data_IF_119900692201
#
_entry.id   IF_119900692201
#
_cell.length_a   1.000
_cell.length_b   1.000
_cell.length_c   1.000
_cell.angle_alpha   90.00
_cell.angle_beta   90.00
_cell.angle_gamma   90.00
#
_symmetry.space_group_name_H-M   'P 1'
#
loop_
_entity.id
_entity.type
_entity.pdbx_description
1 polymer ?
#
# COMPACT_ATOMS: atom_id res chain seq x y z
N UNK A 1 -3.76 -21.29 -0.02
CA UNK A 1 -4.08 -20.52 1.25
C UNK A 1 -2.86 -20.97 2.45
N UNK A 2 -1.78 -20.34 2.65
CA UNK A 2 -0.37 -20.60 3.61
C UNK A 2 -1.18 -20.11 4.93
N UNK A 3 -0.30 -21.58 5.70
CA UNK A 3 -0.23 -21.55 6.89
C UNK A 3 0.70 -20.81 8.08
N UNK A 4 0.67 -19.76 8.75
CA UNK A 4 1.75 -19.50 9.24
C UNK A 4 1.16 -19.55 11.11
N UNK A 5 1.92 -20.43 11.78
CA UNK A 5 1.50 -20.91 13.32
C UNK A 5 2.86 -20.28 14.18
N UNK A 6 2.78 -19.82 15.62
CA UNK A 6 3.76 -19.71 16.14
C UNK A 6 3.67 -18.29 16.66
N UNK A 7 4.65 -17.78 17.94
CA UNK A 7 5.10 -16.62 17.98
C UNK A 7 6.08 -15.88 17.18
N UNK A 8 5.33 -14.59 16.58
CA UNK A 8 6.41 -14.04 15.75
C UNK A 8 6.99 -12.46 16.36
N UNK A 9 8.04 -12.87 16.56
CA UNK A 9 8.89 -11.07 17.01
C UNK A 9 9.38 -10.63 16.22
N UNK A 10 9.25 -11.18 14.66
CA UNK A 10 9.92 -10.26 13.46
C UNK A 10 8.35 -9.65 12.82
N UNK A 11 8.87 -8.64 12.16
CA UNK A 11 7.98 -8.15 11.09
C UNK A 11 8.01 -8.89 10.11
N UNK A 12 6.14 -9.46 9.65
CA UNK A 12 5.98 -9.77 8.93
C UNK A 12 5.16 -9.20 7.52
N UNK A 13 6.16 -9.99 6.14
CA UNK A 13 5.34 -9.44 4.87
C UNK A 13 4.52 -10.52 4.25
N UNK A 14 3.27 -10.37 4.51
CA UNK A 14 2.63 -11.36 3.63
C UNK A 14 2.15 -11.07 2.27
N UNK A 15 3.49 -12.29 1.27
CA UNK A 15 2.69 -12.15 -0.43
C UNK A 15 1.84 -12.54 -0.93
N UNK A 16 1.62 -13.84 0.24
CA UNK A 16 -0.13 -14.79 -0.86
C UNK A 16 -0.51 -14.88 0.24
N UNK A 17 -1.98 -15.18 0.35
CA UNK A 17 -3.05 -15.58 1.10
C UNK A 17 -3.04 -16.30 1.84
N UNK A 18 -3.34 -16.19 3.53
CA UNK A 18 -2.14 -16.77 4.61
C UNK A 18 -3.29 -16.91 5.66
N UNK A 19 -3.12 -18.19 6.19
CA UNK A 19 -4.14 -17.66 7.46
C UNK A 19 -2.78 -17.66 8.49
N UNK A 20 -2.97 -16.69 9.15
CA UNK A 20 -2.46 -16.45 10.80
C UNK A 20 -2.94 -17.08 12.25
N UNK A 21 -1.88 -18.03 13.03
CA UNK A 21 -2.47 -18.51 14.08
C UNK A 21 -1.46 -18.32 15.18
N UNK A 22 -1.53 -17.71 16.19
CA UNK A 22 -0.81 -17.32 17.29
C UNK A 22 -0.75 -15.93 17.73
N UNK A 23 0.43 -15.47 17.75
CA UNK A 23 0.92 -14.23 17.98
C UNK A 23 1.76 -13.62 17.36
N UNK A 24 1.70 -12.30 17.27
CA UNK A 24 2.32 -11.43 16.25
C UNK A 24 3.06 -10.44 17.15
N UNK A 25 4.32 -9.94 17.30
CA UNK A 25 4.42 -8.61 18.14
C UNK A 25 4.67 -7.75 17.38
N UNK A 26 5.42 -7.70 16.25
CA UNK A 26 5.83 -6.78 15.29
C UNK A 26 4.76 -6.37 14.14
N UNK A 27 5.10 -5.76 13.41
CA UNK A 27 3.99 -5.04 12.29
C UNK A 27 4.03 -5.97 11.40
N UNK A 28 2.35 -6.05 11.03
CA UNK A 28 2.39 -6.77 10.22
C UNK A 28 2.29 -6.72 8.72
N UNK A 29 2.50 -6.48 7.59
CA UNK A 29 2.38 -5.90 6.19
C UNK A 29 1.78 -6.81 5.56
N UNK A 30 0.53 -6.49 4.63
CA UNK A 30 0.02 -7.46 3.56
C UNK A 30 -0.25 -6.82 2.35
N UNK A 31 0.74 -7.38 1.44
CA UNK A 31 0.88 -7.04 -0.07
C UNK A 31 -0.64 -6.72 -0.78
N UNK A 32 -0.49 -6.17 -2.24
CA UNK A 32 -1.86 -6.01 -2.93
C UNK A 32 -2.47 -7.23 -3.47
N UNK A 33 -4.05 -7.34 -3.04
CA UNK A 33 -4.34 -7.74 -3.19
C UNK A 33 -4.87 -9.33 -2.73
N UNK A 34 -3.67 -9.51 -1.79
CA UNK A 34 -4.23 -10.96 -0.61
C UNK A 34 -4.73 -10.58 0.83
N UNK A 35 -5.51 -11.81 0.61
CA UNK A 35 -6.22 -12.19 2.22
C UNK A 35 -5.39 -12.55 2.91
N UNK A 36 -5.43 -11.77 4.37
CA UNK A 36 -5.43 -12.26 5.63
C UNK A 36 -5.99 -12.68 6.54
N UNK A 37 -5.92 -13.81 7.08
CA UNK A 37 -6.78 -14.46 8.02
C UNK A 37 -6.04 -14.65 9.03
N UNK A 38 -6.31 -13.65 10.52
CA UNK A 38 -5.73 -13.92 11.60
C UNK A 38 -6.75 -14.32 12.86
N UNK A 39 -6.55 -15.38 13.32
CA UNK A 39 -7.02 -16.19 13.91
C UNK A 39 -6.05 -16.43 15.25
N UNK A 40 -6.15 -15.30 16.27
CA UNK A 40 -4.89 -14.96 16.83
C UNK A 40 -4.29 -14.12 17.39
N UNK A 41 -3.65 -13.46 18.11
CA UNK A 41 -3.36 -11.37 18.56
C UNK A 41 -2.34 -11.22 17.38
N UNK A 42 -2.53 -9.52 17.30
CA UNK A 42 -1.52 -9.10 16.56
C UNK A 42 -1.36 -7.48 17.44
N UNK A 43 -0.17 -7.52 17.89
CA UNK A 43 0.47 -6.30 18.64
C UNK A 43 1.18 -5.27 18.37
N UNK A 44 1.65 -5.41 17.11
CA UNK A 44 2.15 -4.65 16.29
C UNK A 44 1.42 -3.89 14.83
N UNK A 45 0.63 -3.63 15.04
CA UNK A 45 -0.36 -3.20 14.13
C UNK A 45 -0.32 -4.41 12.85
N UNK A 46 -0.97 -3.74 11.77
CA UNK A 46 -1.52 -4.37 10.66
C UNK A 46 -1.60 -3.44 9.19
N UNK A 47 -0.78 -3.15 8.90
CA UNK A 47 -0.65 -2.38 7.26
C UNK A 47 -1.32 -3.30 6.22
N UNK A 48 -2.39 -3.03 5.63
CA UNK A 48 -3.48 -3.55 4.23
C UNK A 48 -2.64 -2.63 3.28
N UNK A 49 -2.20 -3.40 1.96
CA UNK A 49 -1.72 -2.92 0.85
C UNK A 49 -3.30 -2.25 0.01
N UNK A 50 -2.83 -1.65 -1.22
CA UNK A 50 -4.23 -2.07 -2.07
C UNK A 50 -5.07 -2.80 -2.31
N UNK A 51 -6.26 -2.89 -2.09
CA UNK A 51 -7.43 -4.50 -2.20
C UNK A 51 -6.73 -5.61 -1.61
N UNK A 52 -5.82 -5.31 -0.54
CA UNK A 52 -5.18 -6.60 0.67
C UNK A 52 -6.65 -6.66 1.32
N UNK A 53 -6.90 -7.44 2.14
CA UNK A 53 -8.34 -7.59 2.68
C UNK A 53 -7.74 -8.67 4.44
N UNK A 54 -8.68 -8.31 5.16
CA UNK A 54 -7.67 -8.90 6.79
C UNK A 54 -9.42 -9.35 7.35
N UNK A 55 -9.27 -10.31 7.20
CA UNK A 55 -10.51 -11.21 8.36
C UNK A 55 -9.71 -11.50 9.60
N UNK A 56 -10.36 -10.57 10.75
CA UNK A 56 -9.47 -10.74 12.24
C UNK A 56 -10.88 -11.45 13.37
N UNK A 57 -10.37 -13.12 13.49
CA UNK A 57 -10.84 -14.29 14.00
C UNK A 57 -10.00 -14.17 15.27
N UNK A 58 -9.97 -12.94 16.12
CA UNK A 58 -8.85 -13.12 17.05
C UNK A 58 -8.64 -11.39 17.74
N UNK A 59 -7.50 -11.04 17.92
CA UNK A 59 -7.57 -9.31 18.44
C UNK A 59 -5.91 -9.03 17.73
N UNK A 60 -6.67 -7.68 17.70
CA UNK A 60 -5.38 -6.87 17.16
C UNK A 60 -5.38 -5.36 18.14
N UNK A 61 -4.65 -5.30 18.91
CA UNK A 61 -4.09 -4.52 20.01
C UNK A 61 -3.04 -3.47 19.17
N UNK A 62 -3.04 -2.72 17.63
CA UNK A 62 -2.47 -1.83 17.36
C UNK A 62 -2.83 -1.52 16.18
N UNK A 63 -2.36 -0.52 15.24
CA UNK A 63 -3.18 0.30 14.29
C UNK A 63 -3.82 -0.56 13.25
N UNK A 64 -4.57 -0.74 12.65
CA UNK A 64 -5.30 -1.05 11.32
C UNK A 64 -5.07 -0.24 10.59
N UNK A 65 -4.09 -0.08 9.52
CA UNK A 65 -3.69 0.89 8.27
C UNK A 65 -4.33 0.70 7.19
N UNK A 66 -4.81 0.95 6.39
CA UNK A 66 -5.37 0.64 4.98
C UNK A 66 -4.56 1.66 4.18
N UNK A 67 -3.94 1.41 3.21
CA UNK A 67 -3.51 1.91 2.30
C UNK A 67 -3.80 2.16 0.88
N UNK A 68 -4.47 2.97 0.39
CA UNK A 68 -5.20 3.05 -0.84
C UNK A 68 -3.97 2.83 -2.17
N UNK A 69 -4.17 2.61 -3.00
CA UNK A 69 -3.66 2.69 -4.45
C UNK A 69 -3.21 4.42 -5.21
N UNK A 70 -1.95 4.55 -4.98
CA UNK A 70 -1.74 5.91 -5.14
C UNK A 70 -1.39 6.19 -6.99
N UNK A 71 -1.94 6.29 -7.96
CA UNK A 71 -1.58 6.82 -9.12
C UNK A 71 -1.07 7.74 -9.29
N UNK A 72 0.08 8.12 -9.65
CA UNK A 72 0.66 9.70 -9.43
C UNK A 72 0.78 9.66 -11.11
N UNK A 73 -0.17 10.00 -12.11
CA UNK A 73 -0.48 9.98 -13.65
C UNK A 73 0.39 11.54 -13.90
N UNK A 74 1.92 11.12 -13.63
CA UNK A 74 2.71 12.51 -13.64
C UNK A 74 2.63 12.71 -15.15
N UNK A 75 1.80 12.61 -15.94
CA UNK A 75 2.27 12.41 -18.04
C UNK A 75 1.61 13.89 -18.20
N UNK A 76 1.17 14.74 -17.78
CA UNK A 76 0.31 15.69 -18.92
C UNK A 76 0.59 17.19 -18.42
N UNK A 77 1.92 17.28 -17.61
CA UNK A 77 2.28 18.54 -17.58
C UNK A 77 3.51 19.24 -17.92
N UNK A 78 4.32 18.24 -19.05
CA UNK A 78 5.72 18.63 -19.62
C UNK A 78 5.78 18.92 -20.80
N UNK A 79 4.60 19.48 -21.01
CA UNK A 79 4.21 19.95 -22.88
C UNK A 79 3.83 21.20 -22.74
N UNK A 80 5.16 22.04 -22.41
CA UNK A 80 5.30 22.93 -22.65
C UNK A 80 6.67 23.09 -23.28
N UNK A 81 6.45 23.29 -24.61
CA UNK A 81 6.86 24.62 -25.69
C UNK A 81 6.42 24.54 -26.74
N UNK A 82 6.04 25.73 -27.35
CA UNK A 82 5.82 26.57 -28.48
C UNK A 82 5.82 28.01 -28.45
N UNK A 83 6.77 28.51 -28.47
CA UNK A 83 6.59 30.22 -28.07
C UNK A 83 6.86 30.37 -29.75
N UNK A 84 5.69 30.20 -30.55
CA UNK A 84 5.63 30.49 -32.20
C UNK A 84 6.28 31.73 -32.29
N UNK A 85 7.01 31.85 -33.50
CA UNK A 85 7.60 33.21 -34.22
C UNK A 85 6.93 34.49 -33.52
N UNK A 86 7.65 35.47 -33.26
CA UNK A 86 7.24 36.84 -32.79
C UNK A 86 7.46 37.56 -34.06
N UNK A 87 6.27 37.94 -34.53
CA UNK A 87 6.02 38.99 -36.02
C UNK A 87 6.66 39.85 -35.45
N UNK A 88 8.33 40.51 -35.82
CA UNK A 88 8.34 41.65 -35.61
C UNK A 88 7.74 42.29 -36.74
N UNK A 89 7.02 43.61 -36.04
CA UNK A 89 6.48 45.03 -36.94
C UNK A 89 7.44 45.11 -37.44
N UNK A 90 7.31 45.95 -39.23
CA UNK A 90 7.73 46.36 -39.65
C UNK A 90 7.90 47.90 -39.29
N UNK A 91 8.76 48.58 -38.93
CA UNK A 91 8.52 50.33 -38.95
C UNK A 91 8.17 50.57 -40.13
N UNK A 92 6.96 51.83 -40.51
CA UNK A 92 6.23 52.09 -40.98
C UNK A 92 7.65 53.64 -41.41
N UNK A 93 7.39 53.41 -42.78
CA UNK A 93 8.13 54.70 -43.65
C UNK A 93 8.13 56.26 -42.77
#
# INVERSE_FOLDING_TARGET
MHRMAGIHFRSLTIAEDTLLLGIVLAPVRVLPGVRLTVRGIVLGGLVLEAGATAEIAGIVNGRIDQRPAVSLDYAARSNLPAQGPVRQGRPAR
#
